data_IF_272052069481
#
_entry.id   IF_272052069481
#
_cell.length_a   1.000
_cell.length_b   1.000
_cell.length_c   1.000
_cell.angle_alpha   90.00
_cell.angle_beta   90.00
_cell.angle_gamma   90.00
#
_symmetry.space_group_name_H-M   'P 1'
#
loop_
_entity.id
_entity.type
_entity.pdbx_description
1 polymer ?
#
# COMPACT_ATOMS: atom_id res chain seq x y z
N UNK A 1 11.51 -16.75 0.69
CA UNK A 1 10.74 -15.26 -0.01
C UNK A 1 9.98 -15.46 -0.64
N UNK A 2 8.60 -15.01 -0.12
CA UNK A 2 7.50 -14.98 -1.11
C UNK A 2 7.98 -14.43 -2.06
N UNK A 3 7.56 -15.23 -3.15
CA UNK A 3 7.55 -14.49 -4.64
C UNK A 3 6.90 -13.31 -5.15
N UNK A 4 7.43 -12.06 -5.76
CA UNK A 4 6.78 -11.02 -6.15
C UNK A 4 6.03 -11.72 -7.59
N UNK A 5 4.83 -11.74 -7.61
CA UNK A 5 3.97 -12.40 -8.65
C UNK A 5 2.81 -11.26 -9.21
N UNK A 6 2.54 -10.82 -8.58
CA UNK A 6 1.38 -9.19 -8.58
C UNK A 6 2.12 -8.05 -8.45
N UNK A 7 1.91 -7.09 -9.07
CA UNK A 7 1.96 -5.79 -8.47
C UNK A 7 1.01 -5.63 -6.95
N UNK A 8 2.12 -4.71 -6.81
CA UNK A 8 1.09 -4.55 -4.54
C UNK A 8 0.79 -3.09 -4.58
N UNK A 9 0.25 -3.15 -3.77
CA UNK A 9 -0.15 -1.78 -3.15
C UNK A 9 -0.39 -1.94 -1.50
N UNK A 10 0.24 -0.36 -1.16
CA UNK A 10 0.25 -0.67 0.58
C UNK A 10 -0.76 -0.35 1.33
N UNK A 11 -1.38 -1.28 2.07
CA UNK A 11 -2.29 -0.48 3.09
C UNK A 11 -2.28 -0.64 4.01
N UNK A 12 -3.08 0.20 4.92
CA UNK A 12 -2.84 0.39 6.39
C UNK A 12 -4.74 1.10 6.88
N UNK A 13 -4.92 0.07 8.46
CA UNK A 13 -5.38 1.13 9.10
C UNK A 13 -5.21 2.33 9.88
N UNK A 14 -5.99 3.19 9.66
CA UNK A 14 -5.85 4.88 10.26
C UNK A 14 -5.82 4.48 11.74
N UNK A 15 -5.26 4.99 12.30
CA UNK A 15 -5.08 5.11 13.73
C UNK A 15 -6.51 5.61 14.50
N UNK A 16 -6.61 6.84 13.74
CA UNK A 16 -8.15 7.81 14.36
C UNK A 16 -9.10 7.07 14.34
N UNK A 17 -9.74 6.34 13.14
CA UNK A 17 -11.53 6.00 12.85
C UNK A 17 -10.94 4.73 12.59
N UNK A 18 -9.92 3.89 12.35
CA UNK A 18 -10.02 2.60 11.69
C UNK A 18 -10.00 2.89 9.45
N UNK A 19 -10.56 3.57 9.23
CA UNK A 19 -10.39 3.37 7.92
C UNK A 19 -9.66 2.96 7.05
N UNK A 20 -9.94 2.46 6.12
CA UNK A 20 -8.69 1.90 5.00
C UNK A 20 -8.40 2.76 4.34
N UNK A 21 -7.10 2.65 4.61
CA UNK A 21 -5.94 3.80 3.36
C UNK A 21 -5.05 3.01 2.97
N UNK A 22 -4.47 3.90 1.57
CA UNK A 22 -3.45 2.98 0.56
C UNK A 22 -2.06 4.32 0.46
N UNK A 23 -1.39 3.65 0.30
CA UNK A 23 -0.05 4.74 0.48
C UNK A 23 0.20 5.12 -1.13
N UNK A 24 0.15 6.38 -1.11
CA UNK A 24 -0.27 7.24 -2.26
C UNK A 24 1.26 7.83 -2.45
N UNK A 25 1.63 8.90 -3.53
CA UNK A 25 2.67 9.50 -3.75
C UNK A 25 2.88 10.33 -2.70
N UNK A 26 1.99 11.43 -2.14
CA UNK A 26 2.13 11.71 -0.97
C UNK A 26 1.61 12.12 0.30
N UNK A 27 1.31 10.52 0.33
CA UNK A 27 1.18 10.17 1.88
C UNK A 27 -0.21 9.08 1.92
N UNK A 28 -0.78 8.57 2.81
CA UNK A 28 -2.10 8.02 3.23
C UNK A 28 -2.80 8.31 2.33
N UNK A 29 -3.78 7.92 1.36
CA UNK A 29 -5.04 8.28 0.98
C UNK A 29 -6.13 7.16 1.07
N UNK A 30 -7.50 7.85 1.15
CA UNK A 30 -8.61 7.04 0.64
C UNK A 30 -8.78 6.24 -0.35
N UNK A 31 -8.26 6.79 -1.78
CA UNK A 31 -9.07 5.92 -2.35
C UNK A 31 -7.41 5.04 -3.25
N UNK A 32 -7.91 3.98 -3.42
CA UNK A 32 -6.56 2.87 -3.94
C UNK A 32 -6.42 3.15 -5.00
N UNK A 33 -7.14 4.14 -5.94
CA UNK A 33 -6.60 4.08 -7.11
C UNK A 33 -5.88 5.62 -7.17
N UNK A 34 -5.48 6.19 -6.43
CA UNK A 34 -4.22 7.05 -6.05
C UNK A 34 -3.18 6.08 -5.29
N UNK A 35 -3.44 4.59 -4.85
CA UNK A 35 -1.90 4.13 -4.15
C UNK A 35 -0.67 4.19 -5.06
N UNK A 36 0.35 4.21 -4.44
CA UNK A 36 1.37 3.94 -5.48
C UNK A 36 1.72 2.77 -5.44
N UNK A 37 1.79 1.84 -6.96
CA UNK A 37 2.04 0.23 -7.42
C UNK A 37 3.53 0.05 -7.27
N UNK A 38 3.91 -0.57 -6.51
CA UNK A 38 4.89 -1.55 -6.56
C UNK A 38 5.11 -3.01 -7.66
N UNK A 39 5.51 -2.56 -8.41
CA UNK A 39 6.32 -3.88 -9.42
C UNK A 39 7.45 -4.21 -9.67
N UNK A 40 7.69 -4.32 -8.56
CA UNK A 40 9.22 -5.33 -8.33
C UNK A 40 9.19 -5.66 -6.64
N UNK A 41 9.46 -6.99 -6.57
CA UNK A 41 9.85 -7.12 -4.93
C UNK A 41 10.79 -6.01 -3.92
N UNK A 42 11.37 -5.02 -4.88
CA UNK A 42 12.44 -3.93 -3.94
C UNK A 42 11.71 -3.06 -3.33
N UNK A 43 10.46 -2.44 -4.83
CA UNK A 43 9.66 -1.48 -4.53
C UNK A 43 8.91 -1.85 -3.53
N UNK A 44 8.26 -3.13 -3.52
CA UNK A 44 7.03 -3.64 -2.55
C UNK A 44 8.03 -3.65 -1.18
N UNK A 45 8.97 -3.62 -1.01
CA UNK A 45 9.65 -3.63 0.50
C UNK A 45 9.82 -2.38 0.87
N UNK A 46 10.16 -1.37 -0.07
CA UNK A 46 10.35 -0.05 0.34
C UNK A 46 9.38 0.84 0.25
N UNK A 47 7.67 0.57 -0.28
CA UNK A 47 6.46 0.39 0.64
C UNK A 47 6.63 0.38 1.94
N UNK A 48 6.72 -1.26 2.07
CA UNK A 48 6.48 -1.80 3.39
C UNK A 48 7.61 -1.45 4.49
N UNK A 49 8.84 -0.84 4.24
CA UNK A 49 9.78 -0.36 4.94
C UNK A 49 8.92 1.41 5.45
N UNK A 50 8.31 2.19 4.15
CA UNK A 50 7.58 3.10 4.97
C UNK A 50 6.22 3.17 5.58
N UNK A 51 5.36 2.18 5.55
CA UNK A 51 4.47 1.93 6.12
C UNK A 51 4.68 1.88 7.65
N UNK A 52 6.19 0.54 7.97
CA UNK A 52 6.62 0.26 9.34
C UNK A 52 7.38 1.86 10.15
N UNK A 53 7.62 2.69 8.98
CA UNK A 53 7.96 3.82 9.75
C UNK A 53 7.20 4.48 9.98
N UNK A 54 5.79 4.64 9.78
CA UNK A 54 4.49 5.03 9.96
C UNK A 54 4.17 4.46 11.43
N UNK A 55 3.59 2.99 11.27
CA UNK A 55 3.61 3.04 12.61
C UNK A 55 4.24 3.07 13.50
N UNK A 56 5.56 3.29 13.60
CA UNK A 56 6.64 3.55 14.99
C UNK A 56 6.28 5.08 15.09
N UNK A 57 5.51 6.02 13.99
CA UNK A 57 5.01 7.34 14.39
C UNK A 57 3.48 7.42 14.73
N UNK A 58 2.90 6.25 15.10
CA UNK A 58 1.11 6.11 15.61
C UNK A 58 0.61 7.07 14.50
N UNK A 59 0.92 6.76 13.37
CA UNK A 59 -0.24 7.34 12.26
C UNK A 59 -0.99 6.14 11.59
N UNK A 60 -0.48 5.00 11.84
CA UNK A 60 -1.71 4.01 11.15
C UNK A 60 -1.45 2.75 12.25
N UNK A 61 -2.79 1.43 12.25
CA UNK A 61 -2.48 0.76 13.42
C UNK A 61 -1.42 -0.42 12.89
N UNK A 62 -1.55 -0.80 11.63
CA UNK A 62 -0.45 -2.14 10.67
C UNK A 62 -0.85 -1.70 9.33
N UNK A 63 0.38 -2.37 8.99
CA UNK A 63 0.21 -2.28 6.78
C UNK A 63 0.72 -3.33 6.46
N UNK A 64 0.44 -3.86 5.31
CA UNK A 64 0.27 -5.09 4.31
C UNK A 64 0.55 -4.35 3.16
N UNK A 65 1.29 -5.59 2.61
CA UNK A 65 1.16 -5.66 1.16
C UNK A 65 -0.36 -6.16 0.40
N UNK A 66 -0.73 -5.96 -0.22
CA UNK A 66 -2.04 -6.55 -1.40
C UNK A 66 -1.62 -6.62 -2.87
N UNK A 67 -1.77 -7.65 -3.27
CA UNK A 67 -1.52 -7.82 -4.81
C UNK A 67 -2.51 -7.11 -5.34
N UNK A 68 -2.46 -6.55 -6.55
CA UNK A 68 -3.40 -6.06 -7.23
C UNK A 68 -3.49 -6.09 -8.73
N UNK A 69 -4.24 -6.18 -9.56
CA UNK A 69 -5.02 -6.09 -10.88
C UNK A 69 -4.36 -5.05 -11.55
N UNK A 70 -4.03 -4.57 -12.35
CA UNK A 70 -3.86 -2.85 -12.92
C UNK A 70 -4.78 -2.78 -13.99
N UNK A 71 -5.92 -2.13 -13.70
CA UNK A 71 -6.93 -1.94 -15.19
C UNK A 71 -6.59 -1.29 -16.13
N UNK A 72 -7.53 -1.08 -16.90
CA UNK A 72 -7.37 -0.95 -18.48
C UNK A 72 -7.32 0.75 -18.17
N UNK A 73 -7.73 1.50 -17.36
CA UNK A 73 -7.91 2.83 -16.96
C UNK A 73 -6.29 3.27 -16.46
N UNK A 74 -5.49 2.30 -15.74
CA UNK A 74 -4.06 2.12 -15.18
C UNK A 74 -4.47 2.19 -13.64
N UNK A 75 -5.50 2.06 -12.80
CA UNK A 75 -5.78 2.15 -11.56
C UNK A 75 -5.43 0.66 -11.36
N UNK A 76 -5.04 0.49 -9.85
CA UNK A 76 -4.69 -0.77 -9.26
C UNK A 76 -6.07 -0.82 -8.72
N UNK A 77 -6.32 -2.18 -8.77
CA UNK A 77 -7.78 -2.95 -7.70
C UNK A 77 -7.28 -4.19 -7.39
N UNK A 78 -7.62 -4.09 -5.94
CA UNK A 78 -7.16 -5.34 -5.22
C UNK A 78 -7.99 -6.77 -5.59
N UNK A 79 -7.10 -7.70 -5.19
CA UNK A 79 -7.35 -9.03 -5.71
C UNK A 79 -7.67 -9.73 -4.73
#
# INVERSE_FOLDING_TARGET
MPVFKHPQILIASNLTDGEVLFLGPSGWERDHRRARVARSADEAAALEASGKRDISANRVVDVYLADVEIGGDGAPTPM
#
